data_IF_101839535603
#
_entry.id   IF_101839535603
#
_cell.length_a   1.000
_cell.length_b   1.000
_cell.length_c   1.000
_cell.angle_alpha   90.00
_cell.angle_beta   90.00
_cell.angle_gamma   90.00
#
_symmetry.space_group_name_H-M   'P 1'
#
loop_
_entity.id
_entity.type
_entity.pdbx_description
1 polymer ?
#
# COMPACT_ATOMS: atom_id res chain seq x y z
N UNK A 1 -2.64 -14.25 -14.04
CA UNK A 1 -1.17 -14.01 -13.32
C UNK A 1 -0.51 -12.48 -13.07
N UNK A 2 -1.12 -11.33 -13.34
CA UNK A 2 -0.92 -10.18 -13.35
C UNK A 2 0.56 -9.66 -12.47
N UNK A 3 0.30 -9.86 -11.03
CA UNK A 3 0.80 -9.04 -9.66
C UNK A 3 2.05 -9.70 -9.97
N UNK A 4 2.23 -10.97 -9.95
CA UNK A 4 3.58 -11.44 -9.79
C UNK A 4 4.50 -11.74 -10.68
N UNK A 5 4.40 -11.78 -11.54
CA UNK A 5 5.05 -11.07 -13.04
C UNK A 5 5.39 -9.44 -13.06
N UNK A 6 4.62 -8.47 -12.33
CA UNK A 6 4.79 -6.98 -12.94
C UNK A 6 5.15 -6.53 -11.71
N UNK A 7 6.02 -7.58 -10.35
CA UNK A 7 6.24 -7.43 -9.47
C UNK A 7 5.63 -5.92 -8.30
N UNK A 8 4.48 -5.96 -8.73
CA UNK A 8 3.79 -4.79 -8.72
C UNK A 8 3.46 -4.25 -6.85
N UNK A 9 3.05 -3.76 -6.53
CA UNK A 9 3.30 -3.29 -5.04
C UNK A 9 2.08 -3.19 -4.86
N UNK A 10 1.51 -4.21 -3.25
CA UNK A 10 -0.22 -4.43 -2.76
C UNK A 10 -0.06 -4.20 -1.67
N UNK A 11 -1.56 -3.29 -1.36
CA UNK A 11 -1.55 -3.41 -0.19
C UNK A 11 -2.77 -4.30 0.40
N UNK A 12 -2.56 -5.13 1.49
CA UNK A 12 -2.73 -6.34 2.41
C UNK A 12 -3.70 -5.62 3.70
N UNK A 13 -4.73 -5.84 3.43
CA UNK A 13 -6.25 -5.43 5.16
C UNK A 13 -5.88 -7.20 5.61
N UNK A 14 -5.10 -6.47 6.41
CA UNK A 14 -5.09 -8.32 7.51
C UNK A 14 -6.47 -8.26 8.41
N UNK A 15 -6.91 -9.10 8.86
CA UNK A 15 -7.88 -9.52 10.23
C UNK A 15 -7.30 -8.60 11.31
N UNK A 16 -6.45 -8.81 11.83
CA UNK A 16 -6.04 -7.92 12.47
C UNK A 16 -5.85 -6.72 12.87
N UNK A 17 -6.64 -5.74 12.01
CA UNK A 17 -6.82 -4.32 11.54
C UNK A 17 -5.28 -3.73 12.07
N UNK A 18 -4.09 -4.97 10.96
CA UNK A 18 -2.78 -3.94 10.60
C UNK A 18 -2.79 -3.67 9.03
N UNK A 19 -2.07 -3.23 8.35
CA UNK A 19 -2.50 -3.43 6.74
C UNK A 19 -0.47 -3.21 6.32
N UNK A 20 -0.41 -4.27 5.43
CA UNK A 20 0.89 -4.48 4.75
C UNK A 20 0.88 -3.98 3.18
N UNK A 21 1.78 -3.37 3.59
CA UNK A 21 2.11 -2.87 1.99
C UNK A 21 3.71 -3.72 1.82
N UNK A 22 3.52 -4.53 0.66
CA UNK A 22 4.82 -4.56 -0.12
C UNK A 22 4.43 -5.81 -1.45
N UNK A 23 5.40 -6.31 -1.71
CA UNK A 23 5.38 -7.09 -3.28
C UNK A 23 5.33 -8.37 -3.13
N UNK A 24 4.79 -9.04 -3.79
CA UNK A 24 3.86 -10.55 -4.03
C UNK A 24 5.04 -11.37 -4.59
N UNK A 25 6.04 -12.19 -4.16
CA UNK A 25 6.73 -13.55 -4.97
C UNK A 25 5.84 -14.30 -5.30
N UNK A 26 5.41 -14.81 -4.55
CA UNK A 26 4.67 -15.78 -4.50
C UNK A 26 2.64 -16.17 -4.21
N UNK A 27 2.02 -16.67 -4.57
CA UNK A 27 0.71 -17.09 -3.99
C UNK A 27 0.06 -18.16 -4.21
N UNK A 28 -0.46 -18.80 -3.64
CA UNK A 28 -1.42 -20.00 -3.44
C UNK A 28 -2.95 -19.81 -3.98
N UNK A 29 -3.68 -20.70 -3.54
CA UNK A 29 -5.18 -21.15 -3.58
C UNK A 29 -6.27 -20.87 -2.52
N UNK A 30 -4.76 -20.69 -1.12
CA UNK A 30 -5.67 -20.29 0.10
C UNK A 30 -5.45 -18.87 0.19
N UNK A 31 -5.07 -18.14 -0.63
CA UNK A 31 -4.44 -17.00 -0.58
C UNK A 31 -3.44 -16.55 0.25
N UNK A 32 -2.82 -17.95 0.81
CA UNK A 32 -1.33 -17.40 1.36
C UNK A 32 -0.04 -17.19 0.34
N UNK A 33 0.79 -15.93 0.92
CA UNK A 33 1.22 -15.16 -0.05
C UNK A 33 2.51 -14.98 0.84
N UNK A 34 3.90 -15.21 0.11
CA UNK A 34 5.63 -14.65 0.08
C UNK A 34 5.37 -13.51 -0.51
N UNK A 35 5.42 -12.83 0.79
CA UNK A 35 5.51 -11.24 0.50
C UNK A 35 7.25 -10.56 0.57
N UNK A 36 7.85 -10.12 -0.16
CA UNK A 36 9.64 -9.22 0.48
C UNK A 36 8.94 -7.68 0.66
N UNK A 37 10.00 -6.82 1.19
CA UNK A 37 10.12 -5.40 1.22
C UNK A 37 8.41 -4.99 1.95
N UNK A 38 8.00 -5.79 3.28
CA UNK A 38 6.89 -6.03 3.69
C UNK A 38 7.20 -4.43 4.41
N UNK A 39 6.25 -3.44 4.59
CA UNK A 39 6.04 -2.23 5.31
C UNK A 39 4.48 -2.62 6.08
N UNK A 40 4.66 -3.26 7.12
CA UNK A 40 3.18 -3.10 8.46
C UNK A 40 3.09 -1.84 9.28
N UNK A 41 2.04 -1.59 8.87
CA UNK A 41 1.34 -0.12 9.24
C UNK A 41 0.13 -0.65 10.37
N UNK A 42 0.26 -0.13 12.07
CA UNK A 42 -0.73 -0.51 12.62
C UNK A 42 -1.20 0.89 13.77
N UNK A 43 -2.44 1.45 14.13
CA UNK A 43 -2.56 2.50 14.86
C UNK A 43 -2.51 1.95 16.23
N UNK A 44 -1.35 2.72 17.03
CA UNK A 44 -1.84 2.01 18.30
C UNK A 44 -2.30 3.55 19.37
N UNK A 45 -3.83 3.36 19.62
CA UNK A 45 -4.68 4.04 20.96
C UNK A 45 -3.85 3.88 22.22
N UNK A 46 -3.15 4.63 22.68
CA UNK A 46 -2.21 5.03 23.95
C UNK A 46 -4.14 5.38 25.16
N UNK A 47 -3.56 3.61 26.03
CA UNK A 47 -4.52 3.71 27.07
C UNK A 47 -3.72 5.13 27.93
N UNK A 48 -4.55 6.06 27.88
CA UNK A 48 -4.63 7.20 28.80
C UNK A 48 -5.53 6.78 30.09
N UNK A 49 -4.95 7.07 31.50
CA UNK A 49 -5.29 6.78 32.40
C UNK A 49 -6.50 7.79 32.87
N UNK A 50 -7.33 7.23 33.76
CA UNK A 50 -8.51 7.50 34.00
C UNK A 50 -8.28 9.23 34.52
N UNK A 51 -9.22 9.59 33.21
CA UNK A 51 -9.51 11.36 33.36
C UNK A 51 -8.78 12.24 32.50
N UNK A 52 -7.96 11.77 31.95
CA UNK A 52 -7.21 12.11 30.71
C UNK A 52 -7.91 12.46 29.43
N UNK A 53 -7.90 13.38 28.59
CA UNK A 53 -8.36 13.38 27.14
C UNK A 53 -7.66 11.96 26.37
N UNK A 54 -8.82 11.57 25.53
CA UNK A 54 -8.37 10.66 24.38
C UNK A 54 -7.18 10.69 24.13
N UNK A 55 -6.22 9.99 24.49
CA UNK A 55 -4.64 9.87 23.48
C UNK A 55 -5.01 9.91 22.15
N UNK A 56 -3.99 10.52 21.23
CA UNK A 56 -4.21 10.86 19.67
C UNK A 56 -3.65 9.62 19.35
N UNK A 57 -4.42 8.83 18.30
CA UNK A 57 -3.59 7.32 18.00
C UNK A 57 -2.34 7.98 17.01
N UNK A 58 -1.69 6.30 17.38
CA UNK A 58 -0.09 7.43 17.07
C UNK A 58 -0.10 6.11 15.64
N UNK A 59 0.45 6.42 15.01
CA UNK A 59 0.49 5.29 13.75
C UNK A 59 2.04 4.71 13.94
N UNK A 60 2.13 3.38 13.84
CA UNK A 60 3.68 2.80 14.16
C UNK A 60 3.80 2.39 12.27
N UNK A 61 4.95 2.13 12.38
CA UNK A 61 5.44 0.91 10.98
C UNK A 61 6.50 0.15 11.40
N UNK A 62 6.84 -0.42 11.02
CA UNK A 62 7.31 -1.64 11.26
C UNK A 62 8.19 -2.14 9.27
N UNK A 63 9.15 -2.76 9.24
CA UNK A 63 9.76 -2.59 8.12
C UNK A 63 10.09 -4.13 8.00
N UNK A 64 9.81 -5.07 7.30
CA UNK A 64 9.99 -6.50 6.98
C UNK A 64 10.66 -7.36 5.70
N UNK A 65 11.76 -7.29 5.85
CA UNK A 65 12.37 -7.90 4.63
C UNK A 65 11.52 -9.05 3.35
N UNK A 66 11.18 -10.36 4.53
CA UNK A 66 10.57 -11.12 3.92
C UNK A 66 9.50 -11.92 4.96
N UNK A 67 8.03 -12.08 4.33
CA UNK A 67 7.27 -12.47 5.45
C UNK A 67 6.45 -13.41 4.81
N UNK A 68 5.87 -14.11 5.37
CA UNK A 68 4.97 -15.53 4.67
C UNK A 68 3.67 -15.01 5.38
N UNK A 69 2.97 -14.70 4.56
CA UNK A 69 1.10 -14.44 5.41
C UNK A 69 0.65 -15.61 5.08
N UNK A 70 -0.34 -15.83 5.94
CA UNK A 70 -0.89 -17.11 5.69
C UNK A 70 -3.11 -16.51 5.40
N UNK A 71 -3.42 -17.28 4.59
CA UNK A 71 -4.43 -16.34 3.59
C UNK A 71 -5.78 -16.48 4.41
N UNK A 72 -6.05 -17.20 5.85
CA UNK A 72 -7.17 -17.21 6.55
C UNK A 72 -7.17 -15.37 7.21
N UNK A 73 -5.93 -14.80 7.03
CA UNK A 73 -5.75 -13.41 7.71
C UNK A 73 -6.06 -12.37 6.65
N UNK A 74 -6.26 -13.04 5.55
CA UNK A 74 -6.23 -11.84 4.32
C UNK A 74 -7.72 -11.58 4.36
N UNK A 75 -8.30 -10.02 4.45
CA UNK A 75 -9.10 -9.47 4.02
C UNK A 75 -9.84 -9.38 2.48
N UNK A 76 -9.15 -8.15 2.28
CA UNK A 76 -8.75 -7.82 0.70
C UNK A 76 -7.34 -7.43 0.51
N UNK A 77 -6.98 -7.79 -0.84
CA UNK A 77 -5.82 -7.08 -1.41
C UNK A 77 -6.10 -6.23 -2.54
N UNK A 78 -5.59 -4.89 -2.81
CA UNK A 78 -5.27 -3.82 -3.53
C UNK A 78 -4.31 -4.12 -3.84
N UNK A 79 -4.31 -3.60 -5.65
CA UNK A 79 -3.23 -3.72 -6.15
C UNK A 79 -3.21 -2.21 -6.93
N UNK A 80 -1.75 -2.17 -6.11
CA UNK A 80 -1.53 -0.59 -6.97
C UNK A 80 -1.55 -0.06 -8.32
N UNK A 81 -2.33 0.61 -9.05
CA UNK A 81 -2.16 0.95 -10.57
C UNK A 81 -1.33 1.43 -11.10
N UNK A 82 0.12 2.28 -9.96
CA UNK A 82 0.58 3.15 -10.60
C UNK A 82 1.87 1.87 -11.63
N UNK A 83 2.12 0.70 -11.44
CA UNK A 83 3.00 -0.23 -12.19
C UNK A 83 2.40 0.14 -13.79
N UNK A 84 1.38 0.57 -14.36
CA UNK A 84 0.64 0.58 -15.31
C UNK A 84 0.90 1.85 -16.10
N UNK A 85 1.67 2.86 -15.27
CA UNK A 85 1.26 4.56 -15.75
C UNK A 85 2.06 4.28 -17.15
N UNK A 86 2.98 3.17 -17.81
CA UNK A 86 3.73 3.21 -19.03
C UNK A 86 2.52 3.25 -20.11
N UNK A 87 1.10 2.66 -19.43
CA UNK A 87 -0.48 2.33 -20.59
C UNK A 87 -0.87 3.17 -20.31
N UNK A 88 -0.93 4.50 -19.61
CA UNK A 88 -1.89 5.73 -19.15
C UNK A 88 -1.41 7.25 -20.21
N UNK A 89 0.12 6.93 -20.39
CA UNK A 89 0.80 8.11 -20.80
C UNK A 89 0.33 8.11 -22.42
N UNK A 90 0.09 7.15 -23.40
CA UNK A 90 -0.36 7.41 -24.60
C UNK A 90 -1.76 8.16 -24.61
N UNK A 91 -2.72 7.69 -24.01
CA UNK A 91 -3.78 8.00 -23.82
C UNK A 91 -4.00 9.57 -23.48
N UNK A 92 -3.17 10.00 -22.73
CA UNK A 92 -3.29 11.34 -22.24
C UNK A 92 -2.62 12.07 -22.62
N UNK A 93 -1.70 12.18 -23.42
CA UNK A 93 -0.85 13.07 -24.40
C UNK A 93 -1.48 13.34 -25.55
N UNK A 94 -2.17 12.58 -26.43
CA UNK A 94 -3.37 13.40 -26.71
C UNK A 94 -4.81 13.97 -26.85
N UNK A 95 -4.65 14.70 -25.35
CA UNK A 95 -5.47 15.09 -24.80
C UNK A 95 -5.19 16.83 -24.55
N UNK A 96 -6.52 17.76 -25.32
CA UNK A 96 -5.80 18.91 -24.62
C UNK A 96 -5.65 19.80 -23.86
N UNK A 97 -6.20 18.88 -22.52
CA UNK A 97 -5.72 18.83 -20.92
C UNK A 97 -4.83 18.66 -20.71
N UNK A 98 -3.80 17.90 -21.48
CA UNK A 98 -2.39 17.45 -20.86
C UNK A 98 -1.51 18.59 -20.00
N UNK A 99 -1.62 20.02 -20.81
CA UNK A 99 -1.01 21.05 -20.01
C UNK A 99 -1.61 21.39 -18.60
N UNK A 100 -2.68 21.37 -18.26
CA UNK A 100 -3.16 21.18 -17.09
C UNK A 100 -2.33 19.85 -16.13
N UNK A 101 -2.49 18.77 -16.69
CA UNK A 101 -1.92 17.51 -15.51
C UNK A 101 -0.50 17.83 -15.25
N UNK A 102 -0.04 19.00 -15.87
CA UNK A 102 1.71 18.70 -15.83
C UNK A 102 2.05 19.75 -14.81
N UNK A 103 1.05 20.99 -14.74
CA UNK A 103 1.09 22.10 -14.21
C UNK A 103 1.09 21.78 -12.23
N UNK A 104 -0.55 20.81 -12.45
CA UNK A 104 -0.52 20.13 -10.77
C UNK A 104 0.74 19.18 -10.57
N UNK A 105 1.23 18.47 -11.26
CA UNK A 105 2.51 17.63 -10.77
C UNK A 105 3.86 18.36 -10.67
N UNK A 106 3.91 20.04 -11.13
CA UNK A 106 5.02 20.67 -10.77
C UNK A 106 5.01 21.66 -9.28
N UNK A 107 3.31 21.11 -8.86
CA UNK A 107 3.22 21.93 -7.67
C UNK A 107 3.40 20.51 -6.34
N UNK A 108 3.50 19.57 -6.18
CA UNK A 108 3.96 19.09 -5.15
C UNK A 108 5.20 19.84 -4.88
N UNK A 109 5.76 20.77 -3.59
CA UNK A 109 7.37 20.88 -3.11
C UNK A 109 7.32 19.09 -2.65
N UNK A 110 8.82 19.16 -2.90
CA UNK A 110 9.81 17.99 -2.64
C UNK A 110 9.67 18.43 -1.09
N UNK A 111 8.84 17.27 -0.25
CA UNK A 111 9.11 17.02 1.19
C UNK A 111 10.14 16.20 1.24
N UNK A 112 11.80 17.29 1.25
CA UNK A 112 12.80 16.13 1.76
C UNK A 112 13.39 15.50 1.00
#
# INVERSE_FOLDING_TARGET
>A
MMSVKNNTQVLINCRNNKKLLGRVRAFDRHCNMVLENVREMWTEVPKTGKGKKKAQPVNKDRFISKMFLRGDSVIIVLRNPNSDWFVLVPALLDSPWSVYIAMFYNQTPDVA
#
